data_IF_277769302602
#
_entry.id   IF_277769302602
#
_cell.length_a   1.000
_cell.length_b   1.000
_cell.length_c   1.000
_cell.angle_alpha   90.00
_cell.angle_beta   90.00
_cell.angle_gamma   90.00
#
_symmetry.space_group_name_H-M   'P 1'
#
loop_
_entity.id
_entity.type
_entity.pdbx_description
1 polymer ?
#
# COMPACT_ATOMS: atom_id res chain seq x y z
N UNK A 1 3.16 -40.71 -24.69
CA UNK A 1 3.21 -39.75 -23.64
C UNK A 1 2.53 -38.15 -23.81
N UNK A 2 1.45 -38.56 -22.51
CA UNK A 2 0.54 -37.53 -22.24
C UNK A 2 0.95 -36.56 -21.27
N UNK A 3 1.46 -35.26 -21.29
CA UNK A 3 1.96 -33.80 -20.94
C UNK A 3 0.88 -33.18 -20.66
N UNK A 4 0.62 -32.47 -19.85
CA UNK A 4 -0.15 -31.45 -18.94
C UNK A 4 0.03 -30.11 -19.95
N UNK A 5 -0.76 -29.52 -20.80
CA UNK A 5 -0.48 -28.27 -21.42
C UNK A 5 -0.16 -27.24 -20.62
N UNK A 6 1.05 -26.43 -20.95
CA UNK A 6 1.44 -25.00 -20.06
C UNK A 6 0.45 -24.15 -20.40
N UNK A 7 -0.06 -23.39 -19.56
CA UNK A 7 -1.08 -22.40 -20.20
C UNK A 7 -0.77 -21.17 -19.47
N UNK A 8 -0.86 -19.99 -20.06
CA UNK A 8 -0.49 -18.61 -19.69
C UNK A 8 -1.82 -18.18 -18.95
N UNK A 9 -1.74 -17.04 -18.12
CA UNK A 9 -3.26 -16.84 -17.49
C UNK A 9 -4.22 -16.33 -18.19
N UNK A 10 -3.60 -15.30 -19.28
CA UNK A 10 -5.05 -14.87 -20.37
C UNK A 10 -5.27 -16.31 -21.03
N UNK A 11 -4.62 -17.12 -21.35
CA UNK A 11 -4.89 -18.72 -22.43
C UNK A 11 -6.18 -19.21 -21.38
N UNK A 12 -6.02 -19.60 -19.93
CA UNK A 12 -6.55 -20.02 -19.16
C UNK A 12 -8.15 -19.64 -19.20
N UNK A 13 -8.18 -18.22 -18.83
CA UNK A 13 -9.28 -17.10 -19.05
C UNK A 13 -10.14 -17.16 -20.29
N UNK A 14 -9.04 -17.80 -21.31
CA UNK A 14 -10.31 -17.70 -22.86
C UNK A 14 -10.04 -18.88 -22.66
N UNK A 15 -9.70 -20.07 -22.71
CA UNK A 15 -10.28 -21.50 -22.54
C UNK A 15 -11.35 -21.80 -21.90
N UNK A 16 -11.42 -21.27 -20.53
CA UNK A 16 -12.37 -21.35 -19.86
C UNK A 16 -14.17 -21.08 -20.14
N UNK A 17 -14.23 -19.41 -20.50
CA UNK A 17 -14.58 -18.90 -21.12
C UNK A 17 -15.52 -19.61 -22.62
N UNK A 18 -14.37 -19.93 -23.56
CA UNK A 18 -15.03 -20.96 -24.75
C UNK A 18 -15.36 -21.84 -24.46
N UNK A 19 -15.36 -22.83 -23.32
CA UNK A 19 -15.86 -24.11 -23.06
C UNK A 19 -17.20 -23.97 -22.19
N UNK A 20 -17.55 -22.59 -21.96
CA UNK A 20 -18.74 -22.00 -21.33
C UNK A 20 -19.54 -22.06 -22.80
N UNK A 21 -19.23 -21.11 -23.61
CA UNK A 21 -19.84 -20.85 -24.97
C UNK A 21 -20.04 -22.23 -25.78
N UNK A 22 -19.25 -23.26 -26.17
CA UNK A 22 -19.12 -24.43 -26.62
C UNK A 22 -20.37 -25.50 -25.96
N UNK A 23 -21.08 -25.18 -24.61
CA UNK A 23 -21.51 -25.70 -23.58
C UNK A 23 -20.94 -26.94 -22.83
N UNK A 24 -19.96 -26.84 -23.35
CA UNK A 24 -18.41 -28.00 -22.84
C UNK A 24 -18.79 -27.99 -21.04
N UNK A 25 -18.81 -27.18 -20.89
CA UNK A 25 -18.39 -26.68 -19.47
C UNK A 25 -20.11 -25.54 -18.71
N UNK A 26 -19.95 -25.67 -17.31
CA UNK A 26 -20.98 -24.12 -16.60
C UNK A 26 -19.94 -23.67 -16.20
N UNK A 27 -20.59 -22.14 -16.19
CA UNK A 27 -19.76 -21.52 -15.58
C UNK A 27 -19.25 -21.29 -14.24
N UNK A 28 -19.75 -22.30 -13.23
CA UNK A 28 -19.35 -22.48 -12.08
C UNK A 28 -18.11 -23.28 -12.08
N UNK A 29 -18.04 -24.33 -13.17
CA UNK A 29 -17.06 -24.96 -13.60
C UNK A 29 -15.85 -24.63 -14.38
N UNK A 30 -16.14 -23.39 -15.18
CA UNK A 30 -15.02 -22.88 -15.51
C UNK A 30 -14.45 -21.73 -14.38
N UNK A 31 -14.62 -21.06 -13.24
CA UNK A 31 -14.67 -20.15 -12.96
C UNK A 31 -13.43 -21.25 -11.34
N UNK A 32 -13.68 -22.76 -11.27
CA UNK A 32 -13.29 -23.54 -10.64
C UNK A 32 -11.63 -24.38 -11.54
N UNK A 33 -11.97 -24.19 -12.55
CA UNK A 33 -10.95 -24.29 -13.45
C UNK A 33 -9.68 -23.33 -13.25
N UNK A 34 -9.60 -22.10 -12.85
CA UNK A 34 -8.71 -21.09 -12.81
C UNK A 34 -8.24 -21.35 -11.65
N UNK A 35 -6.82 -20.98 -11.47
CA UNK A 35 -5.94 -20.93 -10.50
C UNK A 35 -5.70 -19.21 -9.79
N UNK A 36 -6.28 -19.23 -9.20
CA UNK A 36 -6.24 -17.39 -8.38
C UNK A 36 -4.56 -16.82 -8.49
N UNK A 37 -3.85 -18.04 -7.97
CA UNK A 37 -2.63 -17.68 -8.15
C UNK A 37 -1.82 -16.89 -9.35
N UNK A 38 -2.79 -17.45 -10.61
CA UNK A 38 -1.57 -17.19 -11.82
C UNK A 38 -2.52 -15.77 -12.27
N UNK A 39 -3.81 -15.29 -11.61
CA UNK A 39 -4.62 -14.07 -11.90
C UNK A 39 -3.77 -12.76 -11.69
N UNK A 40 -2.79 -13.33 -10.49
CA UNK A 40 -1.75 -11.96 -10.00
C UNK A 40 -1.04 -11.53 -10.85
N UNK A 41 -1.22 -12.26 -12.11
CA UNK A 41 0.24 -11.49 -13.26
C UNK A 41 -1.03 -10.55 -13.78
N UNK A 42 -1.64 -10.83 -14.17
CA UNK A 42 -3.19 -9.78 -14.98
C UNK A 42 -3.46 -8.65 -14.12
N UNK A 43 -3.18 -8.55 -12.94
CA UNK A 43 -3.88 -7.42 -12.25
C UNK A 43 -2.74 -6.26 -11.57
N UNK A 44 -1.42 -6.72 -12.45
CA UNK A 44 -0.57 -5.62 -12.58
C UNK A 44 -0.38 -4.96 -13.95
N UNK A 45 0.06 -3.80 -14.36
CA UNK A 45 0.75 -3.21 -15.06
C UNK A 45 1.05 -4.32 -16.75
N UNK A 46 0.92 -4.49 -17.59
CA UNK A 46 1.92 -4.99 -19.10
C UNK A 46 1.98 -4.81 -19.96
N UNK A 47 2.94 -4.72 -20.54
CA UNK A 47 3.87 -4.03 -21.65
C UNK A 47 2.49 -4.11 -23.34
N UNK A 48 2.58 -3.66 -24.10
CA UNK A 48 1.66 -3.71 -24.75
C UNK A 48 2.04 -4.40 -25.72
N UNK A 49 1.20 -5.64 -26.50
CA UNK A 49 2.11 -6.68 -26.93
C UNK A 49 2.73 -6.57 -28.20
N UNK A 50 2.01 -5.83 -29.23
CA UNK A 50 2.87 -5.37 -30.24
C UNK A 50 4.07 -4.84 -30.39
N UNK A 51 4.16 -3.66 -29.24
CA UNK A 51 5.57 -3.21 -29.11
C UNK A 51 6.70 -4.18 -28.20
N UNK A 52 5.89 -5.15 -27.47
CA UNK A 52 6.94 -6.45 -26.91
C UNK A 52 7.73 -6.71 -27.65
N UNK A 53 6.58 -7.78 -28.51
CA UNK A 53 6.96 -8.30 -30.01
C UNK A 53 8.18 -8.18 -30.62
N UNK A 54 8.12 -6.71 -31.10
CA UNK A 54 9.00 -5.97 -31.61
C UNK A 54 10.85 -5.77 -30.55
N UNK A 55 10.55 -5.90 -29.21
CA UNK A 55 11.57 -5.46 -28.33
C UNK A 55 12.59 -7.17 -28.16
N UNK A 56 13.91 -6.78 -28.30
CA UNK A 56 14.68 -7.73 -27.67
C UNK A 56 15.32 -7.47 -26.75
N UNK A 57 15.03 -8.48 -25.79
CA UNK A 57 15.51 -8.63 -24.18
C UNK A 57 17.31 -8.41 -24.23
N UNK A 58 17.53 -7.15 -23.40
CA UNK A 58 19.15 -7.37 -23.44
C UNK A 58 19.60 -8.02 -21.98
N UNK A 59 18.93 -8.11 -21.26
CA UNK A 59 19.47 -8.98 -20.07
C UNK A 59 17.98 -9.38 -19.69
N UNK A 60 18.59 -10.54 -18.70
CA UNK A 60 17.69 -11.61 -17.90
C UNK A 60 17.97 -11.65 -16.29
N UNK A 61 16.62 -11.26 -15.21
CA UNK A 61 17.20 -11.30 -14.03
C UNK A 61 15.62 -12.26 -13.13
N UNK A 62 15.79 -12.53 -12.00
CA UNK A 62 14.77 -13.17 -11.36
C UNK A 62 13.74 -11.71 -11.25
N UNK A 63 12.54 -12.42 -11.76
CA UNK A 63 11.46 -11.64 -11.32
C UNK A 63 10.56 -11.81 -10.35
N UNK A 64 10.95 -10.35 -9.60
CA UNK A 64 10.86 -10.78 -7.87
C UNK A 64 9.26 -10.06 -7.75
N UNK A 65 8.52 -9.34 -8.26
CA UNK A 65 6.95 -8.60 -8.20
C UNK A 65 6.63 -8.35 -9.72
N UNK A 66 5.84 -8.93 -9.80
CA UNK A 66 4.92 -9.08 -11.50
C UNK A 66 4.65 -7.96 -11.63
N UNK A 67 4.29 -7.60 -12.94
CA UNK A 67 4.19 -6.38 -13.83
C UNK A 67 5.12 -5.86 -14.73
N UNK A 68 4.64 -5.24 -15.18
CA UNK A 68 5.69 -4.64 -16.63
C UNK A 68 5.81 -2.92 -16.18
N UNK A 69 7.34 -2.35 -16.40
CA UNK A 69 7.73 -0.87 -15.87
C UNK A 69 8.54 -0.27 -17.13
N UNK A 70 8.01 0.82 -17.36
CA UNK A 70 8.84 1.19 -18.30
C UNK A 70 9.29 3.14 -17.81
N UNK A 71 10.53 3.56 -17.61
CA UNK A 71 10.52 4.98 -17.33
C UNK A 71 11.87 5.34 -17.71
N UNK A 72 12.80 6.32 -16.90
CA UNK A 72 13.79 7.05 -17.11
C UNK A 72 14.39 6.32 -15.90
N UNK A 73 16.03 6.29 -15.82
CA UNK A 73 17.12 5.80 -15.06
C UNK A 73 17.21 6.60 -13.93
N UNK A 74 16.67 6.02 -12.77
CA UNK A 74 17.39 6.98 -11.49
C UNK A 74 17.93 6.21 -10.68
N UNK A 75 19.15 6.69 -9.84
CA UNK A 75 20.38 5.85 -8.83
C UNK A 75 20.13 5.91 -7.54
N UNK A 76 19.24 6.47 -6.65
CA UNK A 76 19.14 7.11 -5.49
C UNK A 76 17.48 7.35 -5.43
N UNK A 77 16.91 6.87 -4.27
CA UNK A 77 15.68 7.18 -3.70
C UNK A 77 15.32 8.48 -3.80
N UNK A 78 15.96 9.66 -3.52
CA UNK A 78 15.92 11.01 -3.44
C UNK A 78 15.27 11.35 -5.08
N UNK A 79 16.37 11.27 -6.37
CA UNK A 79 16.17 11.28 -7.46
C UNK A 79 14.35 10.46 -8.04
N UNK A 80 14.54 9.72 -7.28
CA UNK A 80 13.23 8.81 -7.84
C UNK A 80 11.69 9.81 -7.55
N UNK A 81 12.01 10.29 -6.10
CA UNK A 81 10.77 10.90 -5.36
C UNK A 81 10.58 12.46 -6.03
N UNK A 82 12.36 12.98 -6.51
CA UNK A 82 11.97 14.16 -7.01
C UNK A 82 11.79 13.99 -8.92
N UNK A 83 12.35 12.96 -9.49
CA UNK A 83 11.59 13.16 -10.63
C UNK A 83 10.30 12.35 -11.03
N UNK A 84 9.85 11.90 -9.84
CA UNK A 84 8.61 11.31 -10.01
C UNK A 84 7.20 12.40 -9.49
N UNK A 85 7.99 13.52 -9.05
CA UNK A 85 7.02 15.03 -8.16
C UNK A 85 7.17 15.94 -9.39
N UNK A 86 8.06 15.65 -10.30
CA UNK A 86 7.75 16.21 -12.01
C UNK A 86 6.77 15.47 -13.17
N UNK A 87 6.75 14.62 -12.48
CA UNK A 87 5.64 13.93 -13.04
C UNK A 87 6.26 12.75 -14.34
N UNK A 88 7.38 12.44 -14.20
CA UNK A 88 8.16 11.70 -14.81
C UNK A 88 8.09 10.26 -14.57
N UNK A 89 8.37 9.15 -15.26
CA UNK A 89 8.16 7.76 -15.11
C UNK A 89 9.66 7.50 -14.51
N UNK A 90 9.68 6.97 -13.86
CA UNK A 90 11.13 6.79 -13.28
C UNK A 90 11.21 5.13 -12.91
N UNK A 91 12.50 4.41 -13.27
CA UNK A 91 12.94 3.17 -12.52
C UNK A 91 14.17 3.48 -11.82
N UNK A 92 14.01 2.74 -10.34
CA UNK A 92 14.89 2.89 -9.84
C UNK A 92 16.10 1.42 -9.83
N UNK A 93 16.92 2.08 -10.16
CA UNK A 93 18.28 1.00 -10.52
C UNK A 93 19.38 1.30 -9.24
N UNK A 94 19.41 -0.01 -8.91
CA UNK A 94 20.61 -0.30 -7.19
C UNK A 94 21.11 -1.27 -7.42
N UNK A 95 22.71 -1.21 -6.55
CA UNK A 95 23.08 -2.28 -6.32
C UNK A 95 22.54 -3.05 -5.29
N UNK A 96 21.65 -2.52 -4.18
CA UNK A 96 20.64 -3.11 -3.08
C UNK A 96 19.97 -2.08 -2.41
N UNK A 97 19.14 -2.48 -2.26
CA UNK A 97 17.91 -1.75 -1.91
C UNK A 97 18.54 -1.67 -0.30
N UNK A 98 17.99 -0.73 0.73
CA UNK A 98 18.14 -0.95 2.36
C UNK A 98 16.27 -0.09 2.58
N UNK A 99 16.41 -0.45 3.78
CA UNK A 99 14.97 0.49 4.55
C UNK A 99 14.40 1.72 4.10
N UNK A 100 15.91 2.75 3.88
CA UNK A 100 15.90 4.10 3.48
C UNK A 100 15.77 4.30 2.28
N UNK A 101 15.68 3.32 1.42
CA UNK A 101 14.91 3.82 -0.18
C UNK A 101 13.98 3.32 -0.61
N UNK A 102 12.73 3.03 0.71
CA UNK A 102 11.26 2.80 0.61
C UNK A 102 10.68 4.30 0.12
N UNK A 103 10.93 5.07 0.23
CA UNK A 103 10.13 6.74 -0.34
C UNK A 103 10.35 6.34 -1.74
N UNK A 104 11.72 6.18 -2.01
CA UNK A 104 12.01 6.32 -3.77
C UNK A 104 11.62 4.90 -4.54
N UNK A 105 11.56 3.95 -3.81
CA UNK A 105 10.85 2.58 -4.65
C UNK A 105 9.39 2.40 -4.59
N UNK A 106 8.64 3.81 -3.62
CA UNK A 106 6.99 3.56 -3.61
C UNK A 106 6.67 4.36 -4.74
N UNK A 107 7.68 5.61 -5.16
CA UNK A 107 7.52 6.52 -6.25
C UNK A 107 8.45 6.31 -7.75
N UNK A 108 9.16 5.18 -7.96
CA UNK A 108 9.37 4.65 -8.90
C UNK A 108 8.21 3.80 -9.73
N UNK A 109 8.38 2.98 -10.69
CA UNK A 109 7.32 2.52 -11.69
C UNK A 109 7.77 1.43 -11.61
N UNK A 110 9.36 1.05 -11.77
CA UNK A 110 9.62 -0.25 -11.46
C UNK A 110 11.19 -0.19 -10.46
N UNK A 111 11.61 -1.60 -9.95
CA UNK A 111 12.68 -1.39 -8.95
C UNK A 111 13.82 -2.77 -10.15
N UNK A 112 15.07 -1.78 -10.05
CA UNK A 112 16.24 -3.55 -11.14
C UNK A 112 17.05 -3.18 -9.87
N UNK A 113 17.40 -4.12 -9.21
CA UNK A 113 18.44 -4.80 -8.41
C UNK A 113 19.36 -5.87 -9.24
N UNK A 114 21.24 -5.16 -9.12
CA UNK A 114 22.41 -6.24 -9.50
C UNK A 114 22.28 -7.00 -8.72
N UNK A 115 21.95 -6.86 -7.25
CA UNK A 115 21.95 -8.06 -6.09
C UNK A 115 21.20 -8.24 -5.65
N UNK A 116 20.29 -9.73 -5.45
CA UNK A 116 19.05 -10.37 -4.62
C UNK A 116 18.29 -11.10 -5.13
N UNK A 117 17.51 -11.42 -4.11
CA UNK A 117 16.83 -12.58 -4.29
C UNK A 117 15.65 -11.96 -4.08
N UNK A 118 14.73 -13.50 -4.01
CA UNK A 118 13.16 -13.64 -4.11
C UNK A 118 13.25 -12.96 -2.52
N UNK A 119 13.88 -13.56 -1.49
CA UNK A 119 13.90 -13.05 -0.08
C UNK A 119 14.65 -11.64 0.12
N UNK A 120 15.47 -11.19 -0.70
CA UNK A 120 15.89 -9.68 -0.82
C UNK A 120 14.97 -8.68 -0.13
N UNK A 121 15.27 -7.35 0.56
CA UNK A 121 14.61 -6.04 0.74
C UNK A 121 14.14 -5.68 -0.61
N UNK A 122 14.64 -5.47 -1.55
CA UNK A 122 13.61 -4.82 -2.61
C UNK A 122 12.66 -6.03 -3.55
N UNK A 123 12.94 -7.26 -3.31
CA UNK A 123 11.86 -8.32 -4.01
C UNK A 123 10.53 -8.33 -3.09
N UNK A 124 10.82 -8.22 -1.77
CA UNK A 124 9.55 -8.12 -0.14
C UNK A 124 8.53 -6.88 -0.15
N UNK A 125 9.43 -5.41 -0.23
CA UNK A 125 8.97 -5.20 -0.16
C UNK A 125 8.25 -4.21 -1.88
N UNK A 126 8.93 -4.43 -2.70
CA UNK A 126 8.25 -4.53 -4.09
C UNK A 126 6.96 -5.35 -4.29
N UNK A 127 7.16 -6.16 -3.45
CA UNK A 127 5.48 -7.44 -3.73
C UNK A 127 4.59 -6.80 -3.16
N UNK A 128 4.79 -6.00 -1.79
CA UNK A 128 4.23 -5.64 -0.90
C UNK A 128 3.81 -4.41 -0.74
N UNK A 129 4.17 -3.39 -2.00
CA UNK A 129 3.23 -2.15 -2.94
C UNK A 129 3.15 -2.69 -3.82
N UNK A 130 2.99 -3.85 -4.74
CA UNK A 130 2.49 -3.81 -5.92
C UNK A 130 3.45 -3.34 -7.06
N UNK A 131 4.85 -3.27 -6.85
CA UNK A 131 5.33 -2.29 -7.78
C UNK A 131 6.46 -3.11 -8.88
N UNK A 132 6.08 -3.56 -9.66
CA UNK A 132 7.43 -4.28 -10.58
C UNK A 132 8.71 -4.26 -9.87
N UNK A 133 8.97 -5.26 -10.26
CA UNK A 133 10.87 -5.64 -9.49
C UNK A 133 11.52 -6.57 -10.27
N UNK A 134 12.91 -6.54 -11.13
CA UNK A 134 13.65 -7.13 -11.12
C UNK A 134 14.79 -7.03 -10.78
N UNK A 135 15.17 -8.24 -9.65
CA UNK A 135 16.52 -8.56 -8.51
C UNK A 135 17.27 -9.34 -9.13
N UNK A 136 18.64 -8.90 -8.78
CA UNK A 136 19.66 -10.05 -9.12
C UNK A 136 20.52 -9.99 -10.33
N UNK A 137 19.81 -8.92 -10.77
CA UNK A 137 20.82 -8.87 -12.54
C UNK A 137 21.86 -8.62 -12.16
N UNK A 138 22.73 -9.99 -12.02
CA UNK A 138 24.45 -9.98 -11.67
C UNK A 138 25.29 -9.72 -12.99
N UNK A 139 24.53 -9.40 -14.30
CA UNK A 139 25.39 -8.68 -15.60
C UNK A 139 25.52 -7.36 -16.00
N UNK A 140 24.82 -6.83 -15.04
CA UNK A 140 24.99 -5.72 -14.44
C UNK A 140 26.38 -4.98 -14.07
N UNK A 141 27.09 -4.18 -14.50
CA UNK A 141 28.60 -4.01 -14.10
C UNK A 141 27.78 -2.21 -13.49
N UNK A 142 27.82 -2.23 -12.49
CA UNK A 142 27.32 -0.88 -11.45
C UNK A 142 28.72 0.04 -11.70
N UNK A 143 28.54 1.30 -11.60
CA UNK A 143 28.74 2.14 -11.03
C UNK A 143 27.78 3.51 -10.39
N UNK A 144 27.92 3.38 -8.89
CA UNK A 144 26.75 3.99 -8.26
C UNK A 144 26.99 5.84 -8.63
N UNK A 145 28.75 5.42 -7.70
CA UNK A 145 29.06 7.22 -7.91
C UNK A 145 28.96 8.03 -9.33
N UNK A 146 28.93 7.23 -10.08
CA UNK A 146 28.92 8.21 -11.54
C UNK A 146 27.65 8.09 -12.37
N UNK A 147 26.55 7.74 -11.50
CA UNK A 147 25.13 7.40 -12.08
C UNK A 147 25.24 6.46 -12.94
N UNK A 148 25.77 5.56 -13.67
CA UNK A 148 25.45 4.60 -14.88
C UNK A 148 25.81 3.13 -14.57
N UNK A 149 25.61 2.53 -15.52
CA UNK A 149 25.82 1.31 -15.57
C UNK A 149 25.89 0.24 -17.05
N UNK A 150 26.86 -0.63 -16.93
CA UNK A 150 26.47 -1.40 -18.27
C UNK A 150 25.88 -2.81 -18.21
N UNK A 151 25.23 -3.08 -18.99
CA UNK A 151 24.57 -3.98 -19.81
C UNK A 151 24.72 -4.71 -20.95
N UNK A 152 25.11 -5.96 -21.08
CA UNK A 152 24.84 -5.75 -22.52
C UNK A 152 26.17 -5.49 -23.75
N UNK A 153 27.30 -4.92 -22.98
CA UNK A 153 27.59 -3.91 -23.15
C UNK A 153 27.51 -2.35 -23.95
N UNK A 154 26.30 -2.17 -23.79
CA UNK A 154 26.05 -1.11 -23.94
C UNK A 154 26.17 -0.14 -22.51
N UNK A 155 26.31 1.00 -22.18
CA UNK A 155 26.30 1.85 -21.22
C UNK A 155 25.03 2.74 -20.82
N UNK A 156 24.36 2.77 -19.57
CA UNK A 156 23.19 3.45 -19.39
C UNK A 156 23.53 4.63 -18.23
N UNK A 157 22.94 5.65 -18.32
CA UNK A 157 22.92 7.09 -17.53
C UNK A 157 22.22 6.78 -17.00
N UNK A 158 21.92 8.10 -15.83
CA UNK A 158 20.89 8.61 -15.11
C UNK A 158 19.79 9.38 -16.26
N UNK A 159 18.97 8.86 -16.33
CA UNK A 159 17.72 9.54 -17.52
C UNK A 159 17.91 8.89 -18.23
N UNK A 160 17.91 7.81 -18.36
CA UNK A 160 18.23 7.29 -19.90
C UNK A 160 17.10 5.94 -19.91
N UNK A 161 16.31 5.78 -21.13
CA UNK A 161 14.93 4.79 -20.99
C UNK A 161 15.57 3.78 -20.66
N UNK A 162 14.33 2.94 -19.97
CA UNK A 162 14.43 1.46 -19.67
C UNK A 162 13.51 0.88 -19.99
N UNK A 163 13.02 -0.47 -19.84
CA UNK A 163 12.04 -1.03 -19.38
C UNK A 163 12.30 -2.14 -18.73
N UNK A 164 11.28 -2.69 -17.96
CA UNK A 164 11.34 -4.08 -17.13
C UNK A 164 10.10 -4.92 -17.00
N UNK A 165 10.21 -6.23 -17.42
CA UNK A 165 9.20 -7.32 -16.48
C UNK A 165 9.43 -8.00 -15.69
N UNK A 166 9.20 -7.54 -14.69
CA UNK A 166 8.65 -8.33 -13.39
C UNK A 166 7.90 -9.50 -13.35
N UNK A 167 7.40 -10.03 -14.20
CA UNK A 167 7.16 -11.37 -14.40
C UNK A 167 7.82 -12.08 -15.03
N UNK A 168 8.46 -11.99 -16.23
CA UNK A 168 9.48 -12.51 -16.82
C UNK A 168 10.99 -13.05 -16.41
N UNK A 169 11.10 -11.36 -15.67
CA UNK A 169 12.54 -10.77 -15.64
C UNK A 169 13.61 -10.19 -16.84
N UNK A 170 12.84 -9.86 -17.81
CA UNK A 170 13.59 -9.96 -18.86
C UNK A 170 13.73 -7.87 -18.72
N UNK A 171 14.48 -7.40 -19.09
CA UNK A 171 15.22 -6.11 -19.52
C UNK A 171 15.20 -5.61 -20.64
N UNK A 172 14.64 -4.65 -21.08
CA UNK A 172 14.70 -3.63 -21.93
C UNK A 172 15.35 -2.76 -22.63
N UNK A 173 16.23 -2.56 -23.45
CA UNK A 173 16.41 -0.89 -23.84
C UNK A 173 15.04 -0.59 -24.24
N UNK A 174 14.88 0.83 -23.82
CA UNK A 174 13.92 1.86 -24.49
C UNK A 174 12.87 1.44 -23.31
N UNK A 175 11.95 2.55 -24.26
CA UNK A 175 10.18 2.61 -23.29
C UNK A 175 9.67 1.62 -24.21
N UNK A 176 9.38 0.75 -23.59
CA UNK A 176 8.12 -0.55 -24.50
C UNK A 176 6.48 0.09 -23.60
N UNK A 177 5.80 0.98 -24.06
CA UNK A 177 4.51 1.38 -23.37
C UNK A 177 3.81 0.46 -22.78
N UNK A 178 3.14 0.27 -21.88
CA UNK A 178 2.82 -0.16 -20.28
C UNK A 178 1.35 0.21 -20.83
N UNK A 179 0.27 -0.83 -20.76
CA UNK A 179 -1.30 -0.90 -20.58
C UNK A 179 -1.50 -1.44 -19.02
N UNK A 180 -2.48 -0.79 -18.59
CA UNK A 180 -3.13 -0.64 -17.31
C UNK A 180 -4.37 -2.04 -17.30
N UNK A 181 -3.63 -2.46 -15.53
CA UNK A 181 -4.25 -3.97 -15.70
C UNK A 181 -6.28 -3.58 -15.92
N UNK A 182 -6.70 -4.04 -16.84
CA UNK A 182 -8.68 -4.00 -16.60
C UNK A 182 -9.01 -5.28 -16.21
N UNK A 183 -9.72 -5.21 -15.41
CA UNK A 183 -11.02 -6.64 -15.77
C UNK A 183 -11.61 -6.62 -16.39
N UNK A 184 -11.44 -6.71 -17.95
CA UNK A 184 -12.31 -6.94 -18.64
C UNK A 184 -11.97 -7.77 -19.98
N UNK A 185 -13.03 -7.70 -20.69
CA UNK A 185 -13.02 -9.18 -21.23
C UNK A 185 -13.52 -10.57 -20.79
N UNK A 186 -12.55 -11.95 -21.45
CA UNK A 186 -12.52 -12.79 -20.72
C UNK A 186 -12.42 -12.90 -18.72
N UNK A 187 -11.54 -11.82 -18.50
CA UNK A 187 -11.19 -11.40 -17.51
C UNK A 187 -12.65 -10.80 -16.33
N UNK A 188 -13.38 -10.10 -16.74
CA UNK A 188 -14.65 -9.68 -16.09
C UNK A 188 -15.16 -10.29 -16.55
N UNK A 189 -15.79 -11.27 -17.57
CA UNK A 189 -16.86 -12.76 -17.51
C UNK A 189 -16.62 -13.53 -16.23
N UNK A 190 -15.31 -14.18 -16.48
CA UNK A 190 -14.92 -14.98 -14.94
C UNK A 190 -15.34 -14.47 -13.98
N UNK A 191 -14.82 -13.04 -13.70
CA UNK A 191 -15.03 -12.47 -12.25
C UNK A 191 -16.46 -12.51 -12.20
N UNK A 192 -17.30 -12.11 -12.85
CA UNK A 192 -18.96 -11.88 -13.13
C UNK A 192 -19.35 -13.56 -12.54
N UNK A 193 -19.12 -14.29 -13.09
CA UNK A 193 -19.26 -15.89 -12.51
C UNK A 193 -18.93 -15.88 -11.38
N UNK A 194 -17.78 -15.48 -10.92
CA UNK A 194 -17.29 -16.09 -9.69
C UNK A 194 -18.16 -15.26 -8.53
N UNK A 195 -18.42 -13.70 -8.87
CA UNK A 195 -19.33 -13.16 -7.77
C UNK A 195 -21.08 -13.95 -7.91
N UNK A 196 -21.08 -14.13 -8.61
CA UNK A 196 -22.41 -14.89 -8.70
C UNK A 196 -22.89 -15.70 -8.08
N UNK A 197 -21.38 -16.37 -7.81
CA UNK A 197 -21.48 -18.37 -6.72
C UNK A 197 -21.46 -18.22 -5.87
N UNK A 198 -20.03 -16.93 -5.48
CA UNK A 198 -19.40 -16.80 -3.97
C UNK A 198 -20.53 -16.77 -3.47
N UNK A 199 -20.21 -16.99 -1.53
CA UNK A 199 -20.75 -16.72 -0.69
C UNK A 199 -20.10 -15.38 -0.05
N UNK A 200 -19.06 -15.84 0.15
CA UNK A 200 -18.25 -15.01 0.49
C UNK A 200 -18.13 -13.67 0.04
N UNK A 201 -17.70 -12.44 0.92
CA UNK A 201 -17.94 -11.27 0.83
C UNK A 201 -16.52 -10.38 1.06
N UNK A 202 -15.63 -9.84 0.07
CA UNK A 202 -14.84 -9.10 0.38
C UNK A 202 -14.72 -7.81 1.10
N UNK A 203 -13.49 -7.52 2.48
CA UNK A 203 -13.89 -6.23 2.63
C UNK A 203 -12.21 -6.15 2.58
N UNK A 204 -12.26 -4.59 2.64
CA UNK A 204 -10.48 -4.41 2.52
C UNK A 204 -10.12 -3.39 4.24
N UNK A 205 -8.92 -3.06 4.33
CA UNK A 205 -8.18 -1.84 5.38
C UNK A 205 -8.72 -0.80 4.99
N UNK A 206 -9.53 0.29 5.28
CA UNK A 206 -9.08 1.20 4.92
C UNK A 206 -9.53 2.63 6.03
N UNK A 207 -8.59 3.67 6.42
CA UNK A 207 -8.57 4.65 7.33
C UNK A 207 -9.08 6.17 6.89
N UNK A 208 -8.89 5.74 5.63
CA UNK A 208 -9.55 7.69 5.25
C UNK A 208 -10.81 7.09 4.12
N UNK A 209 -11.59 8.53 3.99
CA UNK A 209 -12.49 8.26 2.94
C UNK A 209 -12.31 8.25 1.20
N UNK A 210 -11.21 8.57 1.48
CA UNK A 210 -10.46 8.27 -0.01
C UNK A 210 -9.84 6.80 -0.73
N UNK A 211 -9.47 5.76 0.99
CA UNK A 211 -9.04 4.68 0.59
C UNK A 211 -10.16 3.37 0.59
N UNK A 212 -11.77 4.42 1.21
CA UNK A 212 -12.53 3.77 1.14
C UNK A 212 -13.00 3.61 -0.42
N UNK A 213 -12.90 4.76 -0.93
CA UNK A 213 -13.77 5.22 -2.20
C UNK A 213 -12.85 4.57 -3.31
N UNK A 214 -11.69 4.13 -3.11
CA UNK A 214 -10.88 3.48 -3.87
C UNK A 214 -10.73 1.82 -3.81
N UNK A 215 -11.41 1.48 -2.63
CA UNK A 215 -11.18 0.01 -2.13
C UNK A 215 -12.46 -0.45 -2.70
N UNK A 216 -13.78 0.33 -2.85
CA UNK A 216 -15.32 0.14 -3.50
C UNK A 216 -14.79 0.55 -4.60
N UNK A 217 -14.46 0.89 -6.09
CA UNK A 217 -13.86 1.02 -7.26
C UNK A 217 -13.32 -0.13 -7.58
N UNK A 218 -12.60 -0.60 -6.81
CA UNK A 218 -11.96 -2.10 -6.94
C UNK A 218 -12.73 -3.08 -6.37
N UNK A 219 -14.16 -3.09 -6.26
CA UNK A 219 -14.98 -4.00 -5.42
C UNK A 219 -15.24 -4.69 -4.45
N UNK A 220 -14.42 -3.69 -3.30
CA UNK A 220 -14.81 -4.02 -1.78
C UNK A 220 -16.02 -4.22 -1.36
N UNK A 221 -16.74 -5.34 -0.67
CA UNK A 221 -17.85 -4.88 -0.21
C UNK A 221 -18.07 -4.35 1.51
N UNK A 222 -17.17 -3.75 1.52
CA UNK A 222 -16.84 -3.07 3.25
C UNK A 222 -15.74 -2.56 3.40
N UNK A 223 -15.59 -2.23 4.41
CA UNK A 223 -14.19 -2.18 5.40
C UNK A 223 -13.95 -3.31 6.30
N UNK A 224 -13.60 -4.26 6.45
CA UNK A 224 -12.87 -5.04 7.49
C UNK A 224 -11.83 -4.35 8.90
N UNK A 225 -11.25 -3.41 8.30
CA UNK A 225 -10.61 -2.87 9.73
C UNK A 225 -10.23 -1.21 9.36
N UNK A 226 -11.28 -0.04 10.24
CA UNK A 226 -10.71 1.18 9.99
C UNK A 226 -9.91 1.40 11.13
N UNK A 227 -8.60 2.19 10.96
CA UNK A 227 -7.72 2.20 12.52
C UNK A 227 -8.13 3.72 12.43
N UNK A 228 -9.19 4.20 13.83
CA UNK A 228 -9.55 5.81 14.35
C UNK A 228 -8.13 6.62 14.41
N UNK A 229 -7.16 5.72 15.03
CA UNK A 229 -5.60 6.23 15.02
C UNK A 229 -5.30 7.12 14.18
N UNK A 230 -5.08 6.16 13.20
CA UNK A 230 -4.73 7.18 11.60
C UNK A 230 -5.05 8.62 11.62
N UNK A 231 -6.19 8.76 11.89
CA UNK A 231 -7.23 10.15 11.69
C UNK A 231 -7.28 11.05 12.58
N UNK A 232 -5.87 11.11 13.43
CA UNK A 232 -5.00 11.77 14.42
C UNK A 232 -3.79 12.57 13.63
N UNK A 233 -3.73 12.18 13.00
CA UNK A 233 -2.33 12.41 12.18
C UNK A 233 -2.33 13.76 10.92
N UNK A 234 -4.12 14.15 10.79
CA UNK A 234 -4.06 15.31 9.67
C UNK A 234 -4.28 16.69 10.51
N UNK A 235 -3.47 17.13 9.57
CA UNK A 235 -3.61 18.95 9.81
C UNK A 235 -3.09 19.18 11.53
N UNK A 236 -3.99 19.70 12.37
CA UNK A 236 -4.07 20.09 13.96
C UNK A 236 -4.14 19.54 14.70
N UNK A 237 -4.80 17.81 14.45
CA UNK A 237 -5.94 17.03 15.16
C UNK A 237 -4.53 16.62 16.30
N UNK A 238 -3.73 16.29 16.03
CA UNK A 238 -2.49 15.61 16.76
C UNK A 238 -2.24 16.42 17.66
N UNK A 239 -2.58 17.90 17.83
CA UNK A 239 -2.32 18.93 19.02
C UNK A 239 -3.63 18.14 20.11
N UNK A 240 -4.68 18.66 19.73
CA UNK A 240 -5.72 17.44 20.65
C UNK A 240 -5.45 16.59 21.53
N UNK A 241 -5.21 16.13 20.22
CA UNK A 241 -5.26 14.33 20.83
C UNK A 241 -3.57 14.18 22.09
N UNK A 242 -2.78 14.92 21.57
CA UNK A 242 -1.69 15.19 22.97
C UNK A 242 -2.31 15.78 23.81
N UNK A 243 -2.95 16.95 24.26
CA UNK A 243 -3.79 17.38 24.89
C UNK A 243 -4.50 16.41 26.08
N UNK A 244 -4.97 15.40 25.46
CA UNK A 244 -5.72 14.43 25.90
C UNK A 244 -5.14 13.07 26.57
N UNK A 245 -4.03 13.19 25.50
CA UNK A 245 -3.15 12.07 26.17
C UNK A 245 -2.17 12.54 27.82
N UNK A 246 -2.04 14.12 27.64
CA UNK A 246 -1.26 14.38 28.46
C UNK A 246 -2.16 15.31 29.90
N UNK A 247 -3.48 15.06 29.63
CA UNK A 247 -4.10 15.10 30.75
C UNK A 247 -4.16 14.79 32.01
N UNK A 248 -3.82 14.99 32.82
CA UNK A 248 -4.24 14.44 34.48
C UNK A 248 -5.52 14.81 35.29
N UNK A 249 -6.28 15.76 34.85
CA UNK A 249 -7.89 15.08 35.25
C UNK A 249 -8.77 14.81 34.60
N UNK A 250 -10.30 13.96 34.49
CA UNK A 250 -10.68 13.84 33.85
C UNK A 250 -11.46 14.65 33.10
N UNK A 251 -11.78 15.86 33.86
CA UNK A 251 -11.97 17.41 32.68
C UNK A 251 -11.37 17.61 31.50
N UNK A 252 -9.73 17.88 31.93
CA UNK A 252 -9.38 18.17 30.79
C UNK A 252 -8.95 17.05 29.79
N UNK A 253 -9.46 15.95 30.39
CA UNK A 253 -9.61 14.95 28.90
C UNK A 253 -10.80 15.05 28.29
N UNK A 254 -12.04 15.10 29.52
CA UNK A 254 -13.02 15.64 28.33
C UNK A 254 -12.96 16.98 27.85
N UNK A 255 -12.65 18.07 28.35
CA UNK A 255 -12.11 19.09 27.19
C UNK A 255 -11.34 18.90 26.17
N UNK A 256 -10.29 18.34 25.69
CA UNK A 256 -9.76 17.68 24.91
C UNK A 256 -10.42 16.87 23.51
N UNK A 257 -11.05 15.72 24.48
CA UNK A 257 -11.72 15.22 23.65
C UNK A 257 -13.61 15.93 22.67
N UNK A 258 -13.35 16.71 23.73
CA UNK A 258 -14.68 17.86 23.15
C UNK A 258 -14.08 18.77 21.57
N UNK A 259 -12.81 18.96 21.77
CA UNK A 259 -12.39 19.49 19.99
C UNK A 259 -12.39 18.33 18.93
N UNK A 260 -12.21 16.86 19.93
CA UNK A 260 -11.27 15.71 18.59
C UNK A 260 -12.90 15.05 18.11
N UNK A 261 -13.75 15.48 18.84
CA UNK A 261 -14.98 14.60 18.70
C UNK A 261 -16.11 15.15 17.14
N UNK A 262 -15.96 16.67 17.03
CA UNK A 262 -17.21 17.08 15.82
C UNK A 262 -15.74 16.28 14.29
N UNK A 263 -14.31 16.68 14.37
CA UNK A 263 -13.46 16.21 13.36
C UNK A 263 -13.63 14.79 13.51
N UNK A 264 -13.57 14.01 14.55
CA UNK A 264 -14.23 12.32 13.97
C UNK A 264 -15.06 12.15 13.60
N UNK A 265 -16.41 13.22 14.17
CA UNK A 265 -17.55 12.49 13.88
C UNK A 265 -17.77 12.83 11.80
N UNK A 266 -17.01 13.90 11.39
CA UNK A 266 -17.30 13.98 10.24
C UNK A 266 -16.05 13.27 9.11
N UNK A 267 -15.36 12.75 9.52
CA UNK A 267 -14.85 11.88 8.85
C UNK A 267 -15.59 10.22 9.02
N UNK A 268 -15.93 10.00 10.08
CA UNK A 268 -17.16 8.94 9.80
C UNK A 268 -18.26 9.43 8.87
N UNK A 269 -18.54 10.42 8.93
CA UNK A 269 -19.57 11.19 7.64
C UNK A 269 -19.01 10.72 6.42
N UNK A 270 -17.93 11.37 6.32
CA UNK A 270 -17.62 10.76 4.85
C UNK A 270 -17.14 9.53 4.23
N UNK A 271 -16.49 8.90 5.69
CA UNK A 271 -16.33 7.24 5.42
C UNK A 271 -18.03 6.73 4.79
N UNK A 272 -18.89 6.62 5.91
CA UNK A 272 -20.04 6.23 5.54
C UNK A 272 -20.53 6.70 3.86
N UNK A 273 -20.43 7.99 3.67
CA UNK A 273 -20.95 8.49 1.86
C UNK A 273 -19.80 7.76 1.25
N UNK A 274 -18.70 7.83 1.58
CA UNK A 274 -17.80 6.84 0.07
C UNK A 274 -18.33 4.98 -0.02
N UNK A 275 -18.86 4.49 1.58
CA UNK A 275 -18.90 3.38 1.43
C UNK A 275 -20.52 3.07 0.94
N UNK A 276 -21.46 3.95 0.73
CA UNK A 276 -22.41 4.09 0.20
C UNK A 276 -23.78 2.67 0.84
N UNK A 277 -23.68 2.25 1.74
CA UNK A 277 -24.41 1.64 2.72
C UNK A 277 -23.47 0.39 3.10
N UNK A 278 -21.59 0.30 2.05
CA UNK A 278 -21.32 -1.11 3.34
C UNK A 278 -21.28 -0.94 4.13
N UNK A 279 -20.92 -2.18 5.04
CA UNK A 279 -20.54 -2.33 5.99
C UNK A 279 -19.27 -1.56 6.74
N UNK A 280 -18.70 -1.16 7.64
CA UNK A 280 -17.33 -0.82 8.18
C UNK A 280 -17.37 -1.13 9.63
N UNK A 281 -16.36 -2.10 9.66
CA UNK A 281 -15.49 -2.10 11.19
C UNK A 281 -14.61 -0.96 11.94
N UNK A 282 -14.96 -0.40 12.26
CA UNK A 282 -14.39 0.86 13.26
C UNK A 282 -13.34 0.05 14.08
N UNK A 283 -11.78 -0.27 14.38
CA UNK A 283 -11.39 0.07 15.85
C UNK A 283 -11.10 1.33 16.23
N UNK A 284 -11.57 1.11 17.33
CA UNK A 284 -11.29 2.21 18.61
C UNK A 284 -9.81 2.21 19.02
N UNK A 285 -9.58 3.24 19.59
CA UNK A 285 -8.26 4.28 19.88
C UNK A 285 -7.48 2.61 20.14
N UNK A 286 -6.56 2.06 19.96
CA UNK A 286 -6.31 0.84 20.02
C UNK A 286 -4.16 0.88 20.49
N UNK A 287 -3.29 1.89 20.05
CA UNK A 287 -2.22 1.92 20.09
C UNK A 287 -1.63 2.53 22.00
N UNK A 288 -0.99 1.61 21.99
CA UNK A 288 0.03 2.78 23.63
C UNK A 288 0.14 4.07 23.23
N UNK A 289 -0.37 4.91 24.33
CA UNK A 289 -0.76 6.79 24.19
C UNK A 289 0.99 7.17 24.06
N UNK A 290 1.98 6.61 24.29
CA UNK A 290 3.29 7.02 24.29
C UNK A 290 3.67 7.05 22.43
N UNK A 291 2.98 6.33 22.25
CA UNK A 291 3.25 6.63 20.38
C UNK A 291 2.80 7.68 19.98
N UNK A 292 2.11 8.59 20.73
CA UNK A 292 1.65 10.06 19.72
C UNK A 292 2.32 10.90 20.36
N UNK A 293 2.95 11.04 21.77
CA UNK A 293 3.10 11.95 22.57
C UNK A 293 4.45 12.61 21.52
N UNK A 294 4.77 14.05 21.94
CA UNK A 294 6.10 14.60 20.83
C UNK A 294 7.12 14.26 21.77
N UNK A 295 8.59 14.00 20.71
CA UNK A 295 9.84 13.93 21.53
C UNK A 295 10.41 15.09 21.09
N UNK A 296 10.31 15.79 20.10
CA UNK A 296 10.97 17.32 20.07
C UNK A 296 10.51 18.33 20.99
N UNK A 297 11.27 19.24 21.44
CA UNK A 297 11.58 20.02 22.71
C UNK A 297 10.75 20.70 22.48
N UNK A 298 10.38 21.79 21.43
CA UNK A 298 9.56 22.43 20.56
C UNK A 298 7.78 22.26 20.63
N UNK A 299 8.09 21.12 20.26
CA UNK A 299 6.53 20.56 20.26
C UNK A 299 5.90 20.06 22.14
N UNK A 300 6.83 19.47 22.59
CA UNK A 300 6.55 19.45 23.89
C UNK A 300 6.72 20.66 24.66
N UNK A 301 7.26 21.84 24.47
CA UNK A 301 6.89 23.00 25.00
C UNK A 301 5.43 23.68 24.44
N UNK A 302 5.42 23.98 23.00
CA UNK A 302 4.10 24.02 22.79
C UNK A 302 2.69 23.31 23.42
N UNK A 303 3.05 22.40 23.41
CA UNK A 303 2.05 21.32 24.54
C UNK A 303 1.82 21.69 25.53
N UNK A 304 3.00 21.86 26.60
CA UNK A 304 3.38 22.54 27.61
C UNK A 304 2.41 24.29 28.08
N UNK A 305 2.62 24.83 27.08
CA UNK A 305 2.09 26.68 26.94
C UNK A 305 0.52 25.80 26.54
N UNK A 306 0.06 25.54 25.93
CA UNK A 306 -1.55 24.97 25.38
C UNK A 306 -2.24 24.35 27.08
N UNK A 307 -1.56 23.54 27.28
CA UNK A 307 -2.48 22.72 29.03
C UNK A 307 -1.67 24.07 30.62
N UNK A 308 -1.26 25.03 29.47
CA UNK A 308 -0.47 25.58 31.53
C UNK A 308 0.65 25.07 32.13
N UNK A 309 0.64 23.65 31.51
CA UNK A 309 1.80 22.92 32.13
C UNK A 309 3.47 23.75 32.31
N UNK A 310 3.92 23.28 33.32
CA UNK A 310 5.60 23.10 32.49
C UNK A 310 6.40 22.64 31.72
N UNK A 311 6.97 22.46 31.47
CA UNK A 311 7.68 21.83 30.26
C UNK A 311 8.31 20.59 30.95
N UNK A 312 8.92 20.23 32.33
CA UNK A 312 9.10 19.30 33.03
C UNK A 312 7.94 18.39 33.40
N UNK A 313 7.01 18.89 33.82
CA UNK A 313 5.58 18.39 34.12
C UNK A 313 5.36 17.64 32.66
N UNK A 314 5.49 17.86 31.41
CA UNK A 314 5.22 17.01 30.69
C UNK A 314 6.37 15.90 29.89
N UNK A 315 7.41 16.54 30.05
CA UNK A 315 8.52 15.14 30.20
C UNK A 315 7.88 14.03 31.55
N UNK A 316 7.23 14.63 32.40
CA UNK A 316 7.72 13.72 33.70
C UNK A 316 6.08 12.83 33.27
N UNK A 317 5.49 13.22 32.07
CA UNK A 317 3.84 12.66 32.05
C UNK A 317 4.25 11.69 30.92
N UNK A 318 4.91 12.39 29.97
CA UNK A 318 5.53 11.46 28.66
C UNK A 318 6.30 10.34 29.22
N UNK A 319 6.98 10.01 30.36
CA UNK A 319 8.08 9.36 30.94
C UNK A 319 7.31 8.26 31.44
N UNK A 320 6.32 8.72 32.00
CA UNK A 320 5.31 7.58 33.07
C UNK A 320 4.42 6.91 31.98
N UNK A 321 4.35 6.86 30.66
CA UNK A 321 3.70 6.87 29.17
C UNK A 321 4.35 5.46 28.86
N UNK A 322 5.62 5.52 28.77
CA UNK A 322 6.38 4.47 28.51
C UNK A 322 6.07 3.11 28.86
N UNK A 323 6.05 1.81 27.73
CA UNK A 323 5.64 1.04 28.14
C UNK A 323 7.08 -0.10 27.74
N UNK A 324 7.46 -1.19 28.92
CA UNK A 324 8.30 -2.06 28.53
C UNK A 324 8.10 -2.93 27.61
N UNK A 325 6.92 -3.18 27.53
CA UNK A 325 6.23 -4.28 26.60
C UNK A 325 4.93 -3.84 25.66
N UNK A 326 4.75 -2.63 24.56
CA UNK A 326 3.65 -2.26 24.22
C UNK A 326 2.66 -3.42 23.63
N UNK A 327 2.84 -4.31 23.65
CA UNK A 327 1.38 -5.29 22.95
C UNK A 327 0.70 -5.70 24.36
N UNK A 328 1.33 -5.76 25.54
CA UNK A 328 0.84 -5.56 26.81
C UNK A 328 0.55 -4.85 27.32
N UNK A 329 0.83 -3.59 27.26
CA UNK A 329 0.96 -1.98 27.92
C UNK A 329 -0.38 -1.68 27.83
N UNK A 330 -1.12 -0.71 28.21
CA UNK A 330 -2.15 -0.33 28.25
C UNK A 330 -2.65 1.12 27.35
N UNK A 331 -3.37 -0.16 26.56
CA UNK A 331 -3.69 0.06 25.41
C UNK A 331 -5.28 -0.65 25.14
N UNK A 332 -6.38 -0.31 24.05
CA UNK A 332 -7.14 -0.97 23.55
C UNK A 332 -7.96 -0.96 24.52
N UNK A 333 -8.49 -2.49 24.88
CA UNK A 333 -9.82 -2.19 25.94
C UNK A 333 -9.42 -1.80 27.42
N UNK A 334 -8.30 -1.91 27.76
CA UNK A 334 -7.77 -1.77 29.01
C UNK A 334 -7.60 -0.41 29.32
N UNK A 335 -7.46 0.66 27.83
CA UNK A 335 -7.09 1.89 28.12
C UNK A 335 -9.04 2.11 28.34
N UNK A 336 -9.64 2.05 27.56
CA UNK A 336 -11.15 2.25 27.41
C UNK A 336 -12.05 1.93 28.55
N UNK A 337 -11.05 0.89 29.74
CA UNK A 337 -11.50 0.55 31.17
C UNK A 337 -11.16 2.04 32.06
N UNK A 338 -10.03 2.29 31.63
CA UNK A 338 -9.49 3.23 32.47
C UNK A 338 -9.62 4.80 32.27
N UNK A 339 -10.20 5.08 30.73
CA UNK A 339 -10.01 6.24 30.59
C UNK A 339 -11.93 6.22 29.91
N UNK A 340 -13.00 5.88 29.94
CA UNK A 340 -14.14 5.44 29.66
C UNK A 340 -14.70 6.80 28.56
N UNK A 341 -14.24 8.02 29.23
CA UNK A 341 -14.49 9.04 28.25
C UNK A 341 -14.05 8.76 27.06
N UNK A 342 -13.02 8.31 26.51
CA UNK A 342 -12.71 8.03 25.01
C UNK A 342 -13.40 6.97 24.35
N UNK A 343 -13.39 6.21 25.46
CA UNK A 343 -14.75 4.97 24.32
C UNK A 343 -15.92 5.85 24.19
N UNK A 344 -16.39 6.18 25.03
CA UNK A 344 -17.45 7.57 25.25
C UNK A 344 -17.48 7.98 24.50
N UNK A 345 -16.47 9.02 23.70
CA UNK A 345 -16.51 9.73 22.88
C UNK A 345 -16.02 9.50 21.24
N UNK A 346 -15.74 8.22 21.23
CA UNK A 346 -15.38 7.74 19.69
C UNK A 346 -17.27 6.95 19.46
N UNK A 347 -17.41 6.31 20.15
CA UNK A 347 -19.18 5.99 20.45
C UNK A 347 -19.93 7.11 20.37
N UNK A 348 -19.88 8.10 20.66
CA UNK A 348 -20.86 9.49 20.34
C UNK A 348 -20.45 9.60 18.34
N UNK A 349 -19.28 9.83 18.18
CA UNK A 349 -18.53 10.17 16.66
C UNK A 349 -19.52 8.94 15.88
N UNK A 350 -19.00 7.66 15.97
CA UNK A 350 -19.73 6.43 15.18
C UNK A 350 -20.96 6.77 15.06
N UNK A 351 -22.10 6.51 15.58
CA UNK A 351 -23.26 6.90 15.81
C UNK A 351 -23.74 8.43 15.27
N UNK A 352 -23.41 9.26 15.65
CA UNK A 352 -23.90 10.40 15.32
C UNK A 352 -23.67 10.68 13.80
N UNK A 353 -22.54 10.40 12.79
CA UNK A 353 -22.41 10.00 11.55
C UNK A 353 -23.18 8.99 11.23
N UNK A 354 -23.57 7.88 12.13
CA UNK A 354 -24.73 7.09 11.29
C UNK A 354 -26.27 7.90 11.32
N UNK A 355 -26.47 9.05 11.87
CA UNK A 355 -28.35 9.20 11.88
C UNK A 355 -27.54 10.03 10.60
#
# INVERSE_FOLDING_TARGET
QTRNGKRTAQAALKIACDLVDEGMRTEEEAVAMIDPRNLDTLLHPQFDAAALKAATPMGKALGASPGAACGKIVFTADDAVEWAARGEKVVLVRLETSPEDITGMKSAQGILTVRGGMTSHAAVVARGMGTCCVSGCGDIVMDEANKKFTLAGKEFHEGDPISIDGSTGNIYDGIIPTVDATIAGEFGRIMGWADKYRTMKVRTNADTPADAKKARELGAEGIGLCRTEHMFFEGNRIDAFREMICSETEEEREAALDKILPEQQGDFEKLYEALEGNPVTIRFLDPPLHEFVPTEEEDIKKLADAQGKTVEQIKAIIDGLHEFNPMMGHRGCRLAVTYPEIAKMQTKAVIRAAI
#
